data_IF_181681387322
#
_entry.id   IF_181681387322
#
_cell.length_a   1.000
_cell.length_b   1.000
_cell.length_c   1.000
_cell.angle_alpha   90.00
_cell.angle_beta   90.00
_cell.angle_gamma   90.00
#
_symmetry.space_group_name_H-M   'P 1'
#
loop_
_entity.id
_entity.type
_entity.pdbx_description
1 polymer ?
#
# COMPACT_ATOMS: atom_id res chain seq x y z
N UNK A 1 30.08 9.67 -22.54
CA UNK A 1 29.54 9.06 -22.96
C UNK A 1 28.84 7.86 -22.58
N UNK A 2 27.48 8.19 -22.75
CA UNK A 2 26.41 7.21 -22.29
C UNK A 2 26.24 5.88 -20.97
N UNK A 3 25.90 6.81 -20.08
CA UNK A 3 24.93 5.78 -19.59
C UNK A 3 23.68 6.42 -19.45
N UNK A 4 23.07 6.55 -20.31
CA UNK A 4 21.83 7.23 -20.60
C UNK A 4 20.58 5.77 -20.04
N UNK A 5 19.36 6.65 -18.99
CA UNK A 5 18.67 6.42 -18.85
C UNK A 5 17.73 4.82 -18.45
N UNK A 6 18.03 4.26 -17.30
CA UNK A 6 17.54 3.16 -16.35
C UNK A 6 17.22 4.05 -15.24
N UNK A 7 16.07 4.47 -14.78
CA UNK A 7 15.84 5.06 -13.42
C UNK A 7 14.30 4.97 -13.38
N UNK A 8 13.41 4.64 -14.45
CA UNK A 8 12.39 4.96 -14.63
C UNK A 8 11.19 3.70 -14.83
N UNK A 9 11.57 3.09 -13.91
CA UNK A 9 10.89 1.51 -13.72
C UNK A 9 9.69 0.95 -12.27
N UNK A 10 10.48 1.38 -11.50
CA UNK A 10 10.76 0.74 -10.41
C UNK A 10 9.46 1.53 -9.38
N UNK A 11 8.87 2.47 -10.15
CA UNK A 11 8.19 3.93 -8.99
C UNK A 11 6.37 3.55 -9.20
N UNK A 12 6.04 2.11 -10.51
CA UNK A 12 5.22 2.22 -10.93
C UNK A 12 3.95 0.91 -9.93
N UNK A 13 4.95 0.67 -9.37
CA UNK A 13 4.48 -0.93 -8.39
C UNK A 13 3.58 -0.06 -7.13
N UNK A 14 3.83 0.79 -6.71
CA UNK A 14 3.42 1.65 -5.47
C UNK A 14 2.43 2.74 -5.66
N UNK A 15 2.36 3.59 -6.65
CA UNK A 15 1.57 4.64 -7.27
C UNK A 15 0.23 3.84 -7.55
N UNK A 16 0.08 3.03 -8.16
CA UNK A 16 -1.26 2.05 -8.12
C UNK A 16 -1.84 1.86 -6.74
N UNK A 17 -1.22 1.98 -5.71
CA UNK A 17 -2.17 2.34 -4.56
C UNK A 17 -2.64 3.57 -4.15
N UNK A 18 -2.31 4.69 -5.42
CA UNK A 18 -3.27 6.24 -5.04
C UNK A 18 -4.24 6.47 -5.89
N UNK A 19 -4.63 5.62 -6.84
CA UNK A 19 -5.77 6.06 -7.41
C UNK A 19 -7.09 4.64 -7.10
N UNK A 20 -7.82 5.23 -6.09
CA UNK A 20 -9.16 4.94 -5.60
C UNK A 20 -9.50 4.22 -4.53
N UNK A 21 -10.83 4.67 -4.34
CA UNK A 21 -11.37 4.88 -2.73
C UNK A 21 -10.82 3.11 -2.37
N UNK A 22 -11.14 3.00 -1.08
CA UNK A 22 -10.02 1.83 -0.75
C UNK A 22 -11.51 0.34 -0.52
N UNK A 23 -12.37 1.00 -1.10
CA UNK A 23 -13.92 0.08 -1.32
C UNK A 23 -13.64 -0.36 -2.42
N UNK A 24 -13.18 0.37 -3.86
CA UNK A 24 -13.45 0.05 -4.67
C UNK A 24 -12.19 -1.21 -5.01
N UNK A 25 -11.43 -1.26 -4.64
CA UNK A 25 -9.91 -1.85 -3.66
C UNK A 25 -10.10 -3.42 -3.73
N UNK A 26 -11.16 -3.54 -2.53
CA UNK A 26 -11.88 -5.23 -2.83
C UNK A 26 -12.97 -5.31 -3.79
N UNK A 27 -13.16 -4.75 -4.59
CA UNK A 27 -14.25 -5.19 -5.78
C UNK A 27 -13.32 -5.70 -7.07
N UNK A 28 -12.33 -4.92 -7.48
CA UNK A 28 -11.83 -5.67 -8.23
C UNK A 28 -10.38 -6.86 -7.99
N UNK A 29 -10.72 -7.77 -9.18
CA UNK A 29 -9.71 -8.88 -9.16
C UNK A 29 -8.42 -8.15 -9.06
N UNK A 30 -7.55 -8.95 -8.41
CA UNK A 30 -5.87 -8.50 -8.43
C UNK A 30 -5.15 -8.73 -9.66
N UNK A 31 -5.46 -9.84 -10.48
CA UNK A 31 -5.02 -9.34 -12.39
C UNK A 31 -5.23 -7.69 -12.63
N UNK A 32 -6.26 -7.70 -12.58
CA UNK A 32 -6.91 -6.08 -13.49
C UNK A 32 -6.22 -4.72 -12.38
N UNK A 33 -6.09 -5.23 -11.25
CA UNK A 33 -5.27 -4.07 -10.03
C UNK A 33 -3.64 -4.07 -10.50
N UNK A 34 -3.12 -5.68 -11.17
CA UNK A 34 -1.53 -5.60 -11.57
C UNK A 34 -1.86 -5.05 -13.21
N UNK A 35 -2.87 -4.79 -13.85
CA UNK A 35 -2.53 -4.84 -15.16
C UNK A 35 -1.83 -5.44 -15.74
N UNK A 36 -2.02 -6.85 -15.55
CA UNK A 36 -2.02 -8.24 -16.44
C UNK A 36 -3.50 -8.83 -16.71
N UNK A 37 -3.38 -8.80 -18.10
CA UNK A 37 -4.12 -9.61 -19.04
C UNK A 37 -3.85 -10.61 -19.39
N UNK A 38 -5.25 -11.81 -19.33
CA UNK A 38 -5.13 -12.86 -19.28
C UNK A 38 -5.16 -13.99 -18.42
N UNK A 39 -5.48 -15.35 -18.00
CA UNK A 39 -5.36 -16.38 -17.84
C UNK A 39 -4.07 -16.46 -16.57
N UNK A 40 -3.56 -15.43 -15.81
CA UNK A 40 -2.74 -16.14 -15.28
C UNK A 40 -2.71 -16.51 -13.50
N UNK A 41 -2.22 -17.73 -13.60
CA UNK A 41 -2.24 -18.55 -12.61
C UNK A 41 -1.76 -18.36 -10.96
N UNK A 42 0.04 -17.75 -11.74
CA UNK A 42 0.87 -17.24 -10.28
C UNK A 42 2.06 -16.67 -11.52
N UNK A 43 2.55 -15.52 -10.82
CA UNK A 43 3.49 -14.75 -10.71
C UNK A 43 4.63 -14.78 -9.95
N UNK A 44 5.67 -14.88 -10.30
CA UNK A 44 6.94 -15.06 -9.07
C UNK A 44 7.74 -13.85 -9.30
N UNK A 45 7.79 -13.17 -8.41
CA UNK A 45 8.92 -11.76 -8.43
C UNK A 45 10.08 -12.17 -7.64
N UNK A 46 11.38 -12.07 -7.83
CA UNK A 46 12.70 -12.44 -7.60
C UNK A 46 13.81 -11.15 -7.41
N UNK A 47 14.26 -10.56 -6.70
CA UNK A 47 15.44 -9.22 -6.33
C UNK A 47 15.87 -9.89 -5.50
N UNK A 48 17.96 -9.68 -6.14
CA UNK A 48 18.76 -9.69 -4.90
C UNK A 48 19.61 -9.50 -4.58
N UNK A 49 20.33 -9.18 -3.61
CA UNK A 49 21.22 -8.00 -2.98
C UNK A 49 22.28 -8.80 -3.50
N UNK A 50 23.36 -8.26 -4.24
CA UNK A 50 24.47 -8.65 -4.85
C UNK A 50 25.92 -8.52 -4.15
N UNK A 51 26.95 -9.29 -3.08
CA UNK A 51 27.75 -8.87 -3.06
C UNK A 51 28.93 -9.37 -3.46
N UNK A 52 30.02 -8.41 -3.85
CA UNK A 52 31.43 -9.04 -4.35
C UNK A 52 32.45 -8.94 -3.26
N UNK A 53 32.68 -10.59 -3.35
CA UNK A 53 33.92 -10.98 -2.42
C UNK A 53 35.15 -10.52 -2.82
N UNK A 54 36.58 -10.68 -2.41
CA UNK A 54 37.50 -10.51 -2.39
C UNK A 54 38.07 -11.37 -3.31
N UNK A 55 37.49 -12.76 -3.84
CA UNK A 55 38.16 -13.67 -4.44
C UNK A 55 37.29 -13.60 -5.99
N UNK A 56 36.71 -12.60 -6.11
CA UNK A 56 35.78 -12.05 -6.99
C UNK A 56 35.13 -12.50 -7.32
N UNK A 57 34.37 -14.02 -6.43
CA UNK A 57 32.87 -14.33 -6.38
C UNK A 57 32.06 -13.13 -5.90
N UNK A 58 30.63 -13.90 -6.73
CA UNK A 58 29.30 -12.97 -6.01
C UNK A 58 29.14 -13.99 -5.23
N UNK A 59 28.32 -12.98 -4.02
CA UNK A 59 27.04 -13.81 -2.74
C UNK A 59 25.78 -13.14 -3.65
N UNK A 60 24.60 -13.50 -3.36
CA UNK A 60 23.06 -13.35 -3.90
C UNK A 60 22.82 -13.28 -2.37
N UNK A 61 22.31 -12.94 -2.00
CA UNK A 61 21.36 -12.77 -0.81
C UNK A 61 20.04 -12.02 -0.85
N UNK A 62 18.69 -12.46 0.00
CA UNK A 62 17.59 -12.38 -0.19
C UNK A 62 17.62 -11.85 1.03
N UNK A 63 17.45 -10.46 1.36
CA UNK A 63 16.43 -10.17 2.96
C UNK A 63 15.18 -9.66 2.74
N UNK A 64 14.68 -10.31 4.22
CA UNK A 64 13.30 -9.95 4.44
C UNK A 64 13.48 -8.44 4.89
N UNK A 65 13.18 -7.31 4.32
CA UNK A 65 13.14 -6.15 4.86
C UNK A 65 12.42 -5.73 3.66
N UNK A 66 10.90 -4.60 4.73
CA UNK A 66 10.14 -3.76 3.87
C UNK A 66 11.28 -2.96 2.75
N UNK A 67 11.12 -2.90 1.18
CA UNK A 67 11.20 -2.47 0.47
C UNK A 67 12.86 -2.61 -0.28
N UNK A 68 13.37 -3.75 -0.14
CA UNK A 68 14.75 -4.25 -0.33
C UNK A 68 14.88 -5.65 -0.68
N UNK A 69 15.47 -5.98 -2.02
CA UNK A 69 15.55 -6.93 -2.04
C UNK A 69 14.66 -8.24 -2.10
N UNK A 70 13.62 -8.61 -2.80
CA UNK A 70 12.59 -9.81 -1.80
C UNK A 70 12.32 -10.94 -3.19
N UNK A 71 11.80 -12.17 -2.02
CA UNK A 71 11.29 -13.31 -2.97
C UNK A 71 10.00 -13.09 -2.80
N UNK A 72 8.96 -13.05 -3.57
CA UNK A 72 7.73 -13.40 -3.61
C UNK A 72 6.79 -14.23 -4.69
N UNK A 73 5.60 -14.78 -3.98
CA UNK A 73 5.01 -15.48 -4.71
C UNK A 73 3.68 -15.18 -4.73
N UNK A 74 3.18 -14.82 -6.10
CA UNK A 74 1.35 -14.42 -5.94
C UNK A 74 0.84 -15.89 -6.81
N UNK A 75 -0.33 -16.49 -5.99
CA UNK A 75 -0.82 -17.07 -6.72
C UNK A 75 -2.87 -16.99 -7.08
N UNK A 76 -2.73 -16.79 -7.73
CA UNK A 76 -4.89 -16.50 -8.27
C UNK A 76 -5.11 -17.98 -8.66
N UNK A 77 -6.77 -17.68 -8.42
CA UNK A 77 -7.61 -18.37 -8.76
C UNK A 77 -8.22 -18.36 -10.25
N UNK A 78 -8.80 -19.23 -10.38
CA UNK A 78 -9.36 -18.90 -12.52
C UNK A 78 -10.02 -17.60 -12.34
N UNK A 79 -9.94 -16.89 -11.55
CA UNK A 79 -11.36 -15.82 -11.83
C UNK A 79 -10.44 -14.63 -11.26
N UNK A 80 -9.17 -14.84 -11.20
CA UNK A 80 -8.11 -14.01 -11.23
C UNK A 80 -7.88 -13.10 -9.69
N UNK A 81 -8.44 -13.77 -8.70
CA UNK A 81 -8.23 -13.07 -7.34
C UNK A 81 -6.95 -14.11 -6.73
N UNK A 82 -6.37 -13.25 -6.04
CA UNK A 82 -5.06 -13.32 -5.36
C UNK A 82 -5.62 -14.17 -4.12
N UNK A 83 -5.46 -15.70 -3.72
CA UNK A 83 -5.65 -16.50 -3.14
C UNK A 83 -3.97 -16.91 -2.09
N UNK A 84 -3.48 -16.82 -2.41
CA UNK A 84 -1.95 -16.97 -1.61
C UNK A 84 -0.64 -15.98 -2.28
N UNK A 85 0.02 -15.18 -1.18
CA UNK A 85 1.05 -14.51 -1.35
C UNK A 85 2.48 -15.20 -0.57
N UNK A 86 3.24 -15.51 -0.87
CA UNK A 86 4.35 -16.07 0.11
C UNK A 86 5.76 -15.00 0.01
N UNK A 87 6.16 -15.05 0.96
CA UNK A 87 7.20 -13.88 0.77
C UNK A 87 8.50 -14.94 1.64
N UNK A 88 9.96 -15.26 0.94
CA UNK A 88 11.02 -15.52 1.37
C UNK A 88 12.51 -14.97 1.95
N UNK A 89 13.32 -15.37 2.43
CA UNK A 89 14.64 -14.92 2.64
C UNK A 89 15.46 -15.89 3.02
N UNK A 90 17.02 -15.38 2.68
CA UNK A 90 18.32 -16.41 2.49
C UNK A 90 18.34 -16.57 4.67
N UNK A 91 18.17 -17.93 5.10
CA UNK A 91 18.84 -17.83 6.13
C UNK A 91 19.75 -19.71 6.11
N UNK A 92 21.34 -18.99 6.70
CA UNK A 92 22.01 -19.93 6.08
C UNK A 92 22.32 -20.50 5.09
N UNK A 93 22.30 -19.60 4.03
CA UNK A 93 22.41 -20.32 2.41
C UNK A 93 20.80 -20.64 2.09
N UNK A 94 20.01 -21.19 2.93
CA UNK A 94 18.97 -22.09 2.03
C UNK A 94 17.99 -20.58 2.03
N UNK A 95 17.16 -20.93 1.22
CA UNK A 95 16.07 -19.89 0.86
C UNK A 95 14.54 -20.42 1.99
N UNK A 96 14.59 -19.31 2.70
CA UNK A 96 13.18 -20.46 3.33
C UNK A 96 11.92 -18.90 3.82
N UNK A 97 10.80 -19.48 4.03
CA UNK A 97 9.42 -18.74 3.93
C UNK A 97 9.55 -18.17 5.40
N UNK A 98 9.46 -16.66 4.84
CA UNK A 98 9.25 -15.33 5.97
C UNK A 98 7.95 -15.48 6.23
N UNK A 99 6.88 -14.80 5.35
CA UNK A 99 5.60 -15.00 5.94
C UNK A 99 4.82 -15.42 4.38
N UNK A 100 3.48 -15.69 5.10
CA UNK A 100 2.44 -16.76 4.31
C UNK A 100 1.26 -15.57 4.33
N UNK A 101 0.76 -15.01 3.30
CA UNK A 101 -0.72 -14.54 3.46
C UNK A 101 -1.93 -15.43 2.50
N UNK A 102 -2.68 -15.80 3.05
CA UNK A 102 -4.07 -16.30 2.63
C UNK A 102 -5.28 -15.38 2.25
N UNK A 103 -5.88 -15.50 1.63
CA UNK A 103 -7.06 -14.79 1.62
C UNK A 103 -8.48 -15.58 0.75
N UNK A 104 -9.45 -15.72 1.89
CA UNK A 104 -10.44 -16.14 1.18
C UNK A 104 -11.78 -14.72 0.70
N UNK A 105 -12.54 -15.55 -0.14
CA UNK A 105 -13.51 -14.29 -1.24
C UNK A 105 -15.12 -14.95 -1.13
N UNK A 106 -15.27 -14.17 -0.85
CA UNK A 106 -17.27 -14.83 -0.72
C UNK A 106 -17.41 -14.92 -2.30
N UNK A 107 -19.21 -15.47 -2.52
CA UNK A 107 -19.89 -16.18 -3.85
C UNK A 107 -19.59 -14.95 -4.30
N UNK A 108 -19.72 -13.33 -4.25
CA UNK A 108 -19.57 -12.29 -4.89
C UNK A 108 -18.50 -11.62 -5.26
N UNK A 109 -17.25 -12.42 -4.64
CA UNK A 109 -15.84 -12.21 -5.09
C UNK A 109 -15.24 -10.85 -4.39
N UNK A 110 -16.50 -10.80 -3.34
CA UNK A 110 -15.05 -9.67 -2.16
C UNK A 110 -14.75 -10.62 -1.00
N UNK A 111 -13.63 -9.67 -0.87
CA UNK A 111 -12.84 -10.60 0.07
C UNK A 111 -13.34 -10.55 1.47
N UNK A 112 -13.43 -11.78 2.32
CA UNK A 112 -14.26 -12.03 3.67
C UNK A 112 -13.16 -12.22 4.26
N UNK A 113 -11.97 -12.76 4.28
CA UNK A 113 -10.91 -12.97 5.28
C UNK A 113 -9.39 -12.72 4.63
N UNK A 114 -8.45 -12.40 5.27
CA UNK A 114 -7.13 -12.43 5.13
C UNK A 114 -6.51 -12.94 6.35
N UNK A 115 -5.51 -14.18 6.48
CA UNK A 115 -4.36 -14.32 7.40
C UNK A 115 -3.18 -14.40 6.82
N UNK A 116 -2.31 -13.86 7.40
CA UNK A 116 -1.08 -13.54 7.82
C UNK A 116 -0.18 -14.29 8.58
N UNK A 117 0.66 -15.46 8.48
CA UNK A 117 1.40 -16.20 9.09
C UNK A 117 2.82 -15.91 8.63
N UNK A 118 3.54 -15.19 9.84
CA UNK A 118 4.74 -14.92 9.80
C UNK A 118 5.59 -16.21 10.46
N UNK A 119 6.19 -16.24 9.91
CA UNK A 119 7.62 -18.00 9.97
C UNK A 119 8.83 -17.02 10.86
N UNK A 120 9.49 -15.65 9.77
CA UNK A 120 10.71 -15.20 10.75
C UNK A 120 9.93 -14.85 11.80
N UNK A 121 8.94 -13.85 12.53
CA UNK A 121 8.46 -13.44 13.64
C UNK A 121 7.34 -14.70 14.18
N UNK A 122 7.16 -15.35 14.84
CA UNK A 122 6.02 -15.84 15.24
C UNK A 122 4.74 -15.64 15.75
N UNK A 123 4.57 -14.95 14.41
CA UNK A 123 3.22 -14.49 15.02
C UNK A 123 1.99 -14.60 13.69
N UNK A 124 0.96 -14.45 14.07
CA UNK A 124 -0.42 -14.82 12.87
C UNK A 124 -1.42 -13.61 13.42
N UNK A 125 -1.45 -13.22 12.36
CA UNK A 125 -2.73 -11.65 12.08
C UNK A 125 -3.71 -12.28 10.75
N UNK A 126 -4.62 -12.22 11.35
CA UNK A 126 -5.82 -12.37 10.99
C UNK A 126 -6.80 -11.18 10.28
N UNK A 127 -7.38 -10.66 9.31
CA UNK A 127 -8.62 -9.94 9.36
C UNK A 127 -9.60 -10.45 8.48
N UNK A 128 -11.14 -10.21 9.56
CA UNK A 128 -12.24 -10.51 9.15
C UNK A 128 -12.96 -8.88 8.63
N UNK A 129 -13.64 -9.38 7.14
CA UNK A 129 -14.15 -8.23 6.71
C UNK A 129 -15.74 -8.70 6.35
N UNK A 130 -16.58 -7.69 6.68
CA UNK A 130 -18.13 -7.29 6.09
C UNK A 130 -18.61 -6.22 5.90
N UNK A 131 -19.38 -6.22 5.41
CA UNK A 131 -19.89 -5.29 4.24
C UNK A 131 -21.74 -5.19 4.40
N UNK A 132 -21.37 -4.15 5.72
CA UNK A 132 -22.92 -4.61 5.82
C UNK A 132 -24.02 -3.95 4.94
N UNK A 133 -23.84 -2.72 3.85
CA UNK A 133 -24.27 -2.31 3.16
C UNK A 133 -23.31 -1.84 1.78
N UNK A 134 -23.54 -1.30 0.75
CA UNK A 134 -22.67 -1.14 -0.17
C UNK A 134 -22.12 0.08 0.00
N UNK A 135 -21.83 1.00 1.22
CA UNK A 135 -21.27 2.26 1.89
C UNK A 135 -19.72 1.88 2.23
N UNK A 136 -20.48 0.84 3.06
CA UNK A 136 -19.42 0.17 4.38
C UNK A 136 -19.14 -0.95 4.41
N UNK A 137 -17.71 -0.93 4.78
CA UNK A 137 -16.81 -2.35 4.98
C UNK A 137 -16.24 -1.66 6.53
N UNK A 138 -16.28 -3.23 7.42
CA UNK A 138 -16.01 -3.20 8.45
C UNK A 138 -14.91 -4.63 8.36
N UNK A 139 -13.62 -4.31 9.24
CA UNK A 139 -12.62 -4.90 9.09
C UNK A 139 -11.96 -4.84 10.47
N UNK A 140 -12.22 -6.52 10.91
CA UNK A 140 -11.78 -6.57 12.14
C UNK A 140 -10.70 -7.44 12.38
N UNK A 141 -9.57 -6.69 12.73
CA UNK A 141 -8.18 -7.63 12.27
C UNK A 141 -7.75 -7.75 14.36
N UNK A 142 -7.25 -9.17 13.77
CA UNK A 142 -6.47 -10.07 15.53
C UNK A 142 -5.08 -10.19 15.20
N UNK A 143 -3.93 -9.59 15.80
CA UNK A 143 -2.97 -10.25 15.99
C UNK A 143 -2.36 -10.06 17.01
N UNK A 144 -0.97 -10.69 17.82
CA UNK A 144 -0.70 -10.64 19.44
C UNK A 144 -0.23 -9.91 19.67
N UNK A 145 0.33 -9.28 18.93
CA UNK A 145 1.37 -7.45 19.75
C UNK A 145 0.23 -7.13 20.08
N UNK A 146 -0.95 -6.67 18.83
CA UNK A 146 -1.39 -5.50 18.62
C UNK A 146 -3.24 -5.25 19.30
N UNK A 147 -3.37 -7.27 19.57
CA UNK A 147 -4.78 -7.08 20.09
C UNK A 147 -6.07 -7.16 18.89
N UNK A 148 -6.91 -6.47 19.53
CA UNK A 148 -7.75 -6.24 18.72
C UNK A 148 -7.55 -4.91 17.54
N UNK A 149 -8.11 -4.75 16.20
CA UNK A 149 -8.11 -3.27 15.77
C UNK A 149 -9.11 -3.66 14.83
N UNK A 150 -10.18 -2.69 15.11
CA UNK A 150 -11.28 -2.39 13.99
C UNK A 150 -11.50 -1.27 14.00
N UNK A 151 -11.74 -1.29 11.73
CA UNK A 151 -11.69 -0.40 10.61
C UNK A 151 -13.33 -0.60 10.59
N UNK A 152 -13.40 0.84 10.38
CA UNK A 152 -14.80 1.09 9.71
C UNK A 152 -14.59 2.14 8.49
N UNK A 153 -15.02 1.33 7.32
CA UNK A 153 -14.61 2.38 6.18
C UNK A 153 -16.13 3.29 5.68
N UNK A 154 -16.47 4.49 5.36
CA UNK A 154 -17.89 4.81 5.16
C UNK A 154 -17.51 5.81 4.06
N UNK A 155 -17.72 5.72 2.33
CA UNK A 155 -17.71 5.87 1.63
C UNK A 155 -19.28 6.82 1.44
N UNK A 156 -19.13 7.87 0.94
CA UNK A 156 -19.98 9.18 1.51
C UNK A 156 -19.61 10.22 -0.20
N UNK A 157 -20.10 9.87 -1.49
CA UNK A 157 -19.80 10.52 -2.76
C UNK A 157 -18.46 10.73 -2.77
N UNK A 158 -17.53 12.27 -2.87
CA UNK A 158 -16.35 11.85 -3.13
C UNK A 158 -15.43 12.22 -1.48
N UNK A 159 -15.72 11.11 -0.66
CA UNK A 159 -15.31 11.31 0.31
C UNK A 159 -15.55 9.96 0.99
N UNK A 160 -14.44 9.42 1.80
CA UNK A 160 -14.58 8.45 2.54
C UNK A 160 -13.92 8.44 3.94
N UNK A 161 -14.77 8.23 4.95
CA UNK A 161 -14.46 8.20 6.21
C UNK A 161 -13.91 6.67 6.84
N UNK A 162 -12.44 6.99 7.30
CA UNK A 162 -12.12 5.52 7.79
C UNK A 162 -12.38 5.88 9.29
N UNK A 163 -12.98 5.28 9.75
CA UNK A 163 -13.12 5.67 11.36
C UNK A 163 -12.17 4.19 12.19
N UNK A 164 -11.12 4.07 12.80
CA UNK A 164 -10.27 3.29 13.58
C UNK A 164 -10.14 3.29 14.84
N UNK A 165 -10.35 2.00 15.86
CA UNK A 165 -10.55 1.77 17.31
C UNK A 165 -9.64 0.26 17.99
N UNK A 166 -9.30 0.44 18.85
CA UNK A 166 -9.39 -0.48 19.79
C UNK A 166 -10.18 -0.71 20.83
N UNK A 167 -10.88 -1.91 21.18
CA UNK A 167 -11.76 -1.75 21.96
C UNK A 167 -11.31 -1.75 23.21
N UNK A 168 -9.81 -2.65 23.30
CA UNK A 168 -9.87 -2.99 24.91
C UNK A 168 -8.78 -1.26 25.38
N UNK A 169 -8.73 -0.81 24.85
CA UNK A 169 -8.12 1.25 25.14
C UNK A 169 -9.31 2.16 24.47
N UNK A 170 -8.71 3.27 25.01
CA UNK A 170 -9.30 4.34 24.94
C UNK A 170 -9.33 4.75 23.03
N UNK A 171 -7.87 4.38 22.66
CA UNK A 171 -7.58 4.58 21.64
C UNK A 171 -8.84 4.77 19.99
N UNK A 172 -9.04 5.59 19.49
CA UNK A 172 -9.87 6.07 18.77
C UNK A 172 -9.43 7.38 17.67
N UNK A 173 -9.14 6.91 16.47
CA UNK A 173 -9.02 7.92 15.45
C UNK A 173 -9.70 8.20 14.37
N UNK A 174 -10.44 9.11 13.92
CA UNK A 174 -11.37 9.17 12.56
C UNK A 174 -9.97 9.93 11.60
N UNK A 175 -9.99 9.63 10.20
CA UNK A 175 -9.57 10.03 9.15
C UNK A 175 -11.09 10.68 7.80
N UNK A 176 -10.66 11.39 6.97
CA UNK A 176 -11.37 11.81 6.00
C UNK A 176 -10.86 11.87 4.99
N UNK A 177 -10.88 11.06 3.76
CA UNK A 177 -10.39 11.19 2.64
C UNK A 177 -10.98 11.93 1.42
N UNK A 178 -10.96 12.99 1.17
CA UNK A 178 -11.35 13.46 0.04
C UNK A 178 -10.71 13.48 -1.59
N UNK A 179 -11.49 13.16 -2.16
CA UNK A 179 -11.22 12.39 -3.63
C UNK A 179 -11.91 13.86 -4.51
N UNK A 180 -10.96 13.96 -5.76
CA UNK A 180 -11.51 15.31 -6.86
C UNK A 180 -12.42 14.17 -7.93
N UNK A 181 -13.21 14.72 -8.62
CA UNK A 181 -13.42 13.82 -9.87
C UNK A 181 -13.49 12.79 -10.44
N UNK A 182 -11.92 12.97 -10.22
CA UNK A 182 -11.30 11.94 -10.76
C UNK A 182 -11.01 10.59 -10.14
N UNK A 183 -11.12 10.67 -9.15
CA UNK A 183 -11.03 9.65 -8.06
C UNK A 183 -9.69 9.95 -7.69
N UNK A 184 -9.18 10.84 -7.05
CA UNK A 184 -7.64 11.43 -6.64
C UNK A 184 -7.73 11.78 -5.74
N UNK A 185 -6.86 11.46 -4.22
CA UNK A 185 -7.20 11.94 -3.40
C UNK A 185 -6.57 13.31 -3.30
N UNK A 186 -6.79 14.46 -2.77
CA UNK A 186 -6.39 15.89 -2.77
C UNK A 186 -6.26 16.56 -1.02
N UNK A 187 -7.06 15.76 -0.36
CA UNK A 187 -6.90 15.88 1.23
C UNK A 187 -7.51 14.80 1.94
N UNK A 188 -6.34 14.61 2.63
CA UNK A 188 -6.98 13.60 4.09
C UNK A 188 -6.86 14.74 5.59
N UNK A 189 -7.81 14.53 6.01
CA UNK A 189 -7.84 14.86 7.31
C UNK A 189 -7.61 13.61 8.42
N UNK A 190 -6.91 14.02 9.66
CA UNK A 190 -7.06 12.69 10.36
C UNK A 190 -7.35 13.64 12.42
N UNK A 191 -8.31 12.67 12.74
CA UNK A 191 -8.84 13.59 13.93
C UNK A 191 -8.70 12.48 15.04
N UNK A 192 -8.20 13.49 16.47
CA UNK A 192 -8.56 13.02 17.31
C UNK A 192 -9.56 13.48 18.39
N UNK A 193 -10.57 12.39 18.57
CA UNK A 193 -11.97 12.79 19.15
C UNK A 193 -12.37 13.92 17.84
N UNK A 194 -13.05 15.40 18.20
CA UNK A 194 -13.36 16.13 17.23
C UNK A 194 -12.11 17.34 16.69
N UNK A 195 -10.94 17.18 16.98
CA UNK A 195 -9.90 17.79 16.39
C UNK A 195 -8.90 17.62 15.70
N UNK A 196 -8.92 18.56 14.80
CA UNK A 196 -8.18 17.62 13.32
C UNK A 196 -6.43 17.85 14.05
N UNK A 197 -5.73 16.23 14.32
CA UNK A 197 -4.74 16.10 14.41
C UNK A 197 -3.57 16.32 13.47
N UNK A 198 -4.29 15.81 12.41
CA UNK A 198 -3.27 16.45 10.98
C UNK A 198 -3.97 16.29 9.86
N UNK A 199 -3.19 16.51 8.91
CA UNK A 199 -3.67 16.83 7.50
C UNK A 199 -2.28 16.78 6.28
N UNK A 200 -3.24 16.32 5.46
CA UNK A 200 -2.00 16.19 3.94
C UNK A 200 -2.93 16.82 3.10
N UNK A 201 -2.74 17.50 2.33
CA UNK A 201 -3.16 18.35 0.98
C UNK A 201 -2.08 17.83 -0.20
N UNK A 202 -2.90 17.60 -0.92
CA UNK A 202 -2.36 17.33 -2.55
C UNK A 202 -2.83 18.14 -3.41
N UNK A 203 -2.07 18.86 -4.40
CA UNK A 203 -2.32 19.70 -5.45
C UNK A 203 -1.90 19.10 -6.94
N UNK A 204 -2.83 18.74 -7.95
CA UNK A 204 -2.13 18.34 -8.87
C UNK A 204 -1.96 19.34 -9.81
N UNK A 205 -1.13 18.56 -10.49
CA UNK A 205 -0.52 19.77 -11.73
C UNK A 205 -1.50 20.31 -12.57
N UNK A 206 -2.68 19.10 -13.03
CA UNK A 206 -3.64 19.48 -13.90
C UNK A 206 -4.79 18.44 -13.40
N UNK A 207 -6.09 18.54 -14.41
CA UNK A 207 -7.37 18.46 -14.14
C UNK A 207 -7.21 16.69 -14.88
N UNK A 208 -6.29 16.75 -15.59
CA UNK A 208 -5.94 15.40 -16.02
C UNK A 208 -4.60 13.93 -15.70
N UNK A 209 -3.82 14.61 -15.67
CA UNK A 209 -2.58 13.70 -15.02
C UNK A 209 -2.49 13.37 -13.39
N UNK A 210 -1.77 12.31 -13.35
CA UNK A 210 -1.54 11.77 -11.50
C UNK A 210 -0.49 12.43 -10.92
N UNK A 211 -0.20 14.12 -11.98
CA UNK A 211 1.14 14.26 -11.20
C UNK A 211 0.71 15.17 -9.91
N UNK A 212 1.49 15.49 -8.81
CA UNK A 212 1.45 16.35 -7.65
C UNK A 212 2.40 17.03 -7.77
N UNK A 213 1.88 18.50 -7.60
CA UNK A 213 2.57 19.74 -8.40
C UNK A 213 3.14 20.26 -6.63
N UNK A 214 2.24 20.52 -5.37
CA UNK A 214 2.30 20.58 -4.06
C UNK A 214 1.75 19.45 -3.42
N UNK A 215 2.93 19.27 -2.28
CA UNK A 215 2.36 18.18 -0.90
C UNK A 215 2.51 19.11 0.31
N UNK A 216 1.40 18.73 0.66
CA UNK A 216 2.09 19.72 2.37
C UNK A 216 1.40 18.64 3.52
N UNK A 217 2.22 18.61 4.51
CA UNK A 217 1.92 17.99 5.94
C UNK A 217 1.82 18.71 7.11
N UNK A 218 0.61 19.03 7.71
CA UNK A 218 0.35 19.84 8.70
C UNK A 218 0.23 18.67 9.80
N UNK A 219 1.09 18.91 11.02
CA UNK A 219 0.80 18.63 12.31
C UNK A 219 0.76 19.28 13.23
N UNK A 220 -0.58 19.20 13.80
CA UNK A 220 -0.90 19.77 15.09
C UNK A 220 -1.01 21.44 14.58
N UNK A 221 -1.71 21.94 13.85
CA UNK A 221 -1.38 23.60 12.88
C UNK A 221 0.07 23.88 12.28
N UNK A 222 1.20 22.95 12.79
CA UNK A 222 2.21 23.13 11.62
C UNK A 222 2.97 22.34 10.79
N UNK A 223 3.29 23.45 9.52
CA UNK A 223 3.40 22.88 8.42
C UNK A 223 4.76 22.09 8.78
N UNK A 224 4.95 20.45 8.56
CA UNK A 224 6.07 20.10 8.58
C UNK A 224 6.65 19.08 7.62
N UNK A 225 6.43 19.24 7.05
CA UNK A 225 6.61 18.82 5.28
C UNK A 225 5.69 19.91 3.94
N UNK A 226 7.03 20.21 3.62
CA UNK A 226 6.32 20.92 2.22
C UNK A 226 7.04 20.60 0.80
N UNK A 227 6.57 19.78 -0.36
CA UNK A 227 7.22 20.17 -1.51
C UNK A 227 6.40 20.50 -2.75
N UNK A 228 7.15 21.08 -3.04
CA UNK A 228 6.41 21.71 -4.85
C UNK A 228 7.50 21.15 -6.03
N UNK A 229 7.17 20.16 -7.07
CA UNK A 229 7.78 19.50 -8.22
C UNK A 229 7.25 20.72 -9.38
N UNK A 230 8.07 20.90 -9.92
CA UNK A 230 8.23 21.16 -11.73
C UNK A 230 7.99 20.06 -12.81
N UNK A 231 7.39 20.02 -13.73
CA UNK A 231 7.10 19.19 -14.66
C UNK A 231 7.67 19.12 -16.00
N UNK A 232 8.10 18.63 -17.07
CA UNK A 232 8.46 18.86 -18.13
C UNK A 232 7.00 18.53 -18.81
N UNK A 233 7.42 18.51 -20.14
CA UNK A 233 6.28 18.55 -21.04
C UNK A 233 5.90 17.09 -21.58
N UNK A 234 6.53 16.08 -20.87
CA UNK A 234 6.47 15.13 -21.02
C UNK A 234 5.92 14.40 -19.40
N UNK A 235 6.06 15.04 -18.65
CA UNK A 235 5.45 14.94 -17.14
C UNK A 235 6.66 14.73 -16.02
N UNK A 236 7.74 14.76 -16.70
CA UNK A 236 9.41 13.80 -15.88
C UNK A 236 9.13 15.32 -14.91
N UNK A 237 9.55 14.96 -13.69
CA UNK A 237 9.79 16.08 -12.58
C UNK A 237 11.20 16.69 -13.41
N UNK A 238 10.98 18.04 -13.24
CA UNK A 238 12.63 18.60 -13.28
C UNK A 238 13.18 19.33 -12.61
N UNK A 239 12.28 19.78 -11.42
CA UNK A 239 12.73 20.33 -10.00
C UNK A 239 11.95 19.91 -9.07
N UNK A 240 12.25 19.65 -7.77
CA UNK A 240 11.80 19.78 -6.71
C UNK A 240 12.19 20.29 -6.03
N UNK A 241 11.19 21.44 -4.96
CA UNK A 241 11.66 22.00 -3.61
C UNK A 241 11.17 21.55 -2.23
N UNK A 242 11.90 20.98 -1.59
CA UNK A 242 11.45 20.77 -0.14
C UNK A 242 12.16 21.78 0.95
N UNK A 243 11.17 22.20 1.55
CA UNK A 243 11.68 23.53 2.75
C UNK A 243 10.91 21.94 4.00
N UNK A 244 12.08 21.57 4.37
CA UNK A 244 12.42 20.80 5.62
C UNK A 244 13.07 21.75 6.30
N UNK A 245 12.10 22.48 7.02
CA UNK A 245 12.50 23.41 8.24
C UNK A 245 13.52 23.06 8.70
N UNK A 246 14.82 24.16 8.54
CA UNK A 246 15.70 24.01 9.95
C UNK A 246 15.25 23.74 11.36
#
# INVERSE_FOLDING_TARGET
>A
MTARKIFILTFTFFISLCNGQMRDRLHYDDLKRQKLNGKVNAIEYREYEVSQMIDSSYIYKLNFEPFVNCHIDFTFNKNGYLINKKEYYTNNELTVKAEEWSYEYNKRDVIKNEQKISFKYPDTTTWKYSSPNKETVIIEQKGRMLGTLFYSYVQESEKEKLYTRRPETSFKISSIFYYDKKGRIYKNETYTHDTIYSKKIYEYLDSKSNNISNEKYIYNETPIFFESKKYDKQNNVIVSYNQDKK
#
